data_IF_108667105133
#
_entry.id   IF_108667105133
#
_cell.length_a   1.000
_cell.length_b   1.000
_cell.length_c   1.000
_cell.angle_alpha   90.00
_cell.angle_beta   90.00
_cell.angle_gamma   90.00
#
_symmetry.space_group_name_H-M   'P 1'
#
loop_
_entity.id
_entity.type
_entity.pdbx_description
1 polymer ?
#
# COMPACT_ATOMS: atom_id res chain seq x y z
N UNK A 1 6.66 54.26 25.61
CA UNK A 1 7.05 52.68 24.97
C UNK A 1 6.41 51.93 25.68
N UNK A 2 5.07 51.38 24.94
CA UNK A 2 4.88 50.10 25.60
C UNK A 2 5.39 49.13 25.04
N UNK A 3 6.07 48.33 24.93
CA UNK A 3 6.86 46.82 24.32
C UNK A 3 5.36 46.09 24.37
N UNK A 4 4.46 45.50 22.96
CA UNK A 4 3.95 44.37 23.14
C UNK A 4 4.81 43.16 22.65
N UNK A 5 4.58 42.11 23.84
CA UNK A 5 5.32 40.93 23.62
C UNK A 5 4.26 40.39 23.25
N UNK A 6 4.20 39.51 21.65
CA UNK A 6 3.48 38.45 21.04
C UNK A 6 3.92 37.53 21.11
N UNK A 7 3.37 36.54 21.82
CA UNK A 7 3.12 35.30 22.02
C UNK A 7 2.68 34.53 20.73
N UNK A 8 3.88 33.65 19.99
CA UNK A 8 3.11 32.92 19.32
C UNK A 8 2.54 31.68 19.64
N UNK A 9 1.64 31.14 19.93
CA UNK A 9 1.08 29.90 20.56
C UNK A 9 1.15 29.09 19.11
N UNK A 10 2.57 28.26 19.28
CA UNK A 10 2.76 27.05 18.77
C UNK A 10 1.73 25.77 18.41
N UNK A 11 0.75 26.10 18.00
CA UNK A 11 -0.69 25.31 18.16
C UNK A 11 0.04 23.52 17.45
N UNK A 12 1.12 22.67 17.71
CA UNK A 12 1.70 21.14 17.65
C UNK A 12 0.08 20.53 17.05
N UNK A 13 -0.53 20.55 16.21
CA UNK A 13 -1.34 19.26 15.54
C UNK A 13 -0.44 18.01 15.84
N UNK A 14 -0.57 17.04 16.88
CA UNK A 14 -0.29 15.88 16.37
C UNK A 14 -1.26 15.29 15.77
N UNK A 15 -1.24 15.55 14.28
CA UNK A 15 -2.10 14.21 13.55
C UNK A 15 -1.70 12.98 14.27
N UNK A 16 -2.56 12.60 15.16
CA UNK A 16 -2.73 11.30 15.23
C UNK A 16 -3.04 10.29 14.42
N UNK A 17 -1.92 9.66 13.69
CA UNK A 17 -2.18 8.79 12.67
C UNK A 17 -3.24 7.68 13.27
N UNK A 18 -4.09 7.64 12.99
CA UNK A 18 -5.01 6.18 13.49
C UNK A 18 -4.47 5.02 12.67
N UNK A 19 -3.49 4.55 13.08
CA UNK A 19 -3.00 3.17 12.16
C UNK A 19 -4.37 2.86 11.97
N UNK A 20 -4.41 2.09 10.50
CA UNK A 20 -5.16 1.21 10.23
C UNK A 20 -5.32 -0.18 10.96
N UNK A 21 -7.08 -0.61 11.65
CA UNK A 21 -7.01 -1.69 12.04
C UNK A 21 -6.10 -2.94 11.21
N UNK A 22 -4.91 -3.32 12.14
CA UNK A 22 -4.43 -4.34 11.34
C UNK A 22 -4.87 -5.30 11.85
N UNK A 23 -5.90 -6.38 10.48
CA UNK A 23 -5.54 -7.82 10.64
C UNK A 23 -5.04 -8.44 11.86
N UNK A 24 -6.31 -8.60 12.93
CA UNK A 24 -5.41 -9.83 14.01
C UNK A 24 -4.53 -11.22 13.22
N UNK A 25 -3.60 -11.45 13.40
CA UNK A 25 -2.97 -12.65 13.37
C UNK A 25 -3.44 -13.84 13.81
N UNK A 26 -4.07 -13.61 15.13
CA UNK A 26 -4.27 -14.86 16.06
C UNK A 26 -6.13 -14.21 16.51
N UNK A 27 -6.41 -15.69 16.58
CA UNK A 27 -8.09 -15.65 17.55
C UNK A 27 -7.57 -14.97 18.53
N UNK A 28 -8.82 -14.01 19.12
CA UNK A 28 -8.64 -13.56 20.41
C UNK A 28 -8.71 -14.21 21.23
N UNK A 29 -9.70 -15.15 21.18
CA UNK A 29 -10.17 -16.08 22.32
C UNK A 29 -9.86 -17.50 21.91
N UNK A 30 -8.67 -18.19 21.56
CA UNK A 30 -8.12 -19.25 21.20
C UNK A 30 -6.82 -19.10 21.76
N UNK A 31 -6.40 -20.28 21.92
CA UNK A 31 -5.08 -21.03 22.19
C UNK A 31 -4.72 -22.30 21.94
N UNK A 32 -3.20 -22.71 21.92
CA UNK A 32 -2.95 -23.88 21.08
C UNK A 32 -2.21 -24.26 22.80
N UNK A 33 -2.15 -25.49 23.04
CA UNK A 33 -1.20 -25.88 24.03
C UNK A 33 -0.51 -27.41 23.51
N UNK A 34 0.67 -28.02 23.86
CA UNK A 34 0.94 -28.98 23.77
C UNK A 34 1.50 -29.36 24.85
N UNK A 35 1.01 -30.82 25.23
CA UNK A 35 1.52 -31.52 27.03
C UNK A 35 2.61 -32.05 26.64
N UNK A 36 3.29 -32.43 27.82
CA UNK A 36 4.41 -33.24 27.46
C UNK A 36 4.24 -34.36 27.30
N UNK A 37 5.51 -35.29 26.16
CA UNK A 37 5.22 -36.29 26.02
C UNK A 37 4.71 -37.34 26.91
N UNK A 38 5.11 -37.46 28.33
CA UNK A 38 4.79 -38.42 29.21
C UNK A 38 3.36 -38.51 30.14
N UNK A 39 2.86 -37.13 29.30
CA UNK A 39 1.19 -36.74 29.98
C UNK A 39 0.61 -37.55 28.97
N UNK A 40 -0.55 -38.31 29.07
CA UNK A 40 -1.73 -39.09 28.28
C UNK A 40 -2.93 -38.05 29.15
N UNK A 41 -3.68 -37.57 28.05
CA UNK A 41 -5.23 -37.19 28.36
C UNK A 41 -5.99 -38.25 27.87
N UNK A 42 -6.21 -39.53 28.96
CA UNK A 42 -7.27 -40.25 28.65
C UNK A 42 -8.68 -40.06 27.99
N UNK A 43 -9.41 -39.03 28.44
CA UNK A 43 -10.84 -38.17 28.12
C UNK A 43 -11.00 -37.24 28.71
N UNK A 44 -11.39 -35.84 27.85
CA UNK A 44 -11.63 -34.69 28.31
C UNK A 44 -13.23 -34.95 28.94
N UNK A 45 -13.65 -34.75 30.00
CA UNK A 45 -14.33 -34.64 30.89
C UNK A 45 -15.31 -33.32 30.93
N UNK A 46 -16.50 -33.00 31.43
CA UNK A 46 -16.85 -31.01 31.48
C UNK A 46 -17.45 -31.12 32.83
N UNK A 47 -17.01 -30.57 33.84
CA UNK A 47 -17.06 -30.34 35.16
C UNK A 47 -17.49 -28.31 35.40
N UNK A 48 -18.69 -28.48 35.60
CA UNK A 48 -19.47 -26.75 36.04
C UNK A 48 -19.13 -26.10 34.59
N UNK A 49 -18.90 -26.12 33.41
CA UNK A 49 -19.01 -25.68 32.36
C UNK A 49 -17.16 -25.47 31.88
N UNK A 50 -15.83 -25.95 32.54
CA UNK A 50 -14.58 -26.44 32.15
C UNK A 50 -14.55 -27.48 31.87
N UNK A 51 -13.68 -27.48 31.06
CA UNK A 51 -12.68 -29.01 30.85
C UNK A 51 -11.96 -29.64 31.68
N UNK A 52 -12.30 -31.08 32.20
CA UNK A 52 -11.19 -31.59 33.47
C UNK A 52 -10.94 -32.70 32.44
N UNK A 53 -9.36 -33.05 32.22
CA UNK A 53 -8.60 -33.64 32.14
C UNK A 53 -7.47 -35.21 32.87
N UNK A 54 -8.11 -34.80 34.34
CA UNK A 54 -7.51 -35.62 35.17
C UNK A 54 -6.17 -34.94 36.05
N UNK A 55 -5.30 -33.76 35.26
CA UNK A 55 -4.25 -33.62 35.64
C UNK A 55 -4.62 -32.47 36.64
N UNK A 56 -4.04 -32.53 37.60
CA UNK A 56 -4.51 -31.40 38.65
C UNK A 56 -3.97 -30.28 38.20
N UNK A 57 -3.09 -29.74 37.85
CA UNK A 57 -2.13 -28.62 37.57
C UNK A 57 -2.87 -28.05 36.54
N UNK A 58 -3.09 -28.96 35.11
CA UNK A 58 -3.95 -28.20 34.03
C UNK A 58 -5.39 -27.65 34.30
N UNK A 59 -5.93 -28.63 34.70
CA UNK A 59 -7.49 -28.51 35.71
C UNK A 59 -7.90 -27.42 36.12
N UNK A 60 -7.00 -27.16 36.78
CA UNK A 60 -6.96 -25.76 38.06
C UNK A 60 -7.15 -24.29 36.97
N UNK A 61 -6.02 -24.22 35.52
CA UNK A 61 -5.63 -23.49 35.00
C UNK A 61 -6.70 -23.59 33.87
N UNK A 62 -7.69 -24.33 33.59
CA UNK A 62 -8.75 -24.57 32.78
C UNK A 62 -9.89 -23.84 33.30
N UNK A 63 -10.21 -24.19 34.48
CA UNK A 63 -11.08 -23.67 35.23
C UNK A 63 -11.12 -21.92 35.57
N UNK A 64 -9.59 -21.71 35.93
CA UNK A 64 -9.22 -20.18 36.21
C UNK A 64 -9.36 -19.53 35.37
N UNK A 65 -9.23 -19.88 34.06
CA UNK A 65 -8.93 -18.85 33.11
C UNK A 65 -10.43 -19.30 32.18
N UNK A 66 -11.61 -20.01 32.54
CA UNK A 66 -12.62 -19.83 31.52
C UNK A 66 -12.74 -20.32 30.40
N UNK A 67 -11.85 -21.49 30.19
CA UNK A 67 -11.75 -22.47 29.02
C UNK A 67 -13.19 -23.39 29.13
N UNK A 68 -13.87 -22.61 28.23
CA UNK A 68 -15.38 -23.31 27.82
C UNK A 68 -14.54 -25.27 26.80
N UNK A 69 -13.53 -24.50 25.49
CA UNK A 69 -13.70 -26.05 25.18
C UNK A 69 -12.34 -26.16 25.21
N UNK A 70 -12.11 -26.93 25.35
CA UNK A 70 -10.97 -28.71 24.90
C UNK A 70 -10.79 -29.41 24.18
N UNK A 71 -10.03 -29.11 22.58
CA UNK A 71 -10.17 -30.69 21.96
C UNK A 71 -8.91 -30.52 21.40
N UNK A 72 -8.83 -31.89 21.20
CA UNK A 72 -7.60 -32.25 20.03
C UNK A 72 -7.44 -31.18 18.93
N UNK A 73 -6.58 -30.86 18.40
CA UNK A 73 -5.72 -30.00 17.47
C UNK A 73 -5.92 -30.39 15.98
N UNK A 74 -5.45 -31.82 16.23
CA UNK A 74 -5.44 -32.65 15.36
C UNK A 74 -6.24 -33.82 14.84
N UNK A 75 -7.77 -33.67 14.40
CA UNK A 75 -8.12 -34.70 14.72
C UNK A 75 -8.22 -36.26 14.54
N UNK A 76 -8.26 -37.47 15.52
CA UNK A 76 -7.77 -38.74 14.71
C UNK A 76 -5.65 -38.96 14.81
N UNK A 77 -5.04 -37.55 15.13
CA UNK A 77 -4.02 -38.40 15.04
C UNK A 77 -3.87 -39.18 16.82
N UNK A 78 -3.03 -40.22 16.87
CA UNK A 78 -2.36 -41.20 17.66
C UNK A 78 -1.03 -40.58 18.42
N UNK A 79 -0.66 -41.10 19.62
CA UNK A 79 0.24 -41.34 19.94
C UNK A 79 1.57 -41.72 19.12
N UNK A 80 1.42 -41.99 18.17
CA UNK A 80 2.37 -42.23 17.48
C UNK A 80 2.94 -41.72 15.94
N UNK A 81 1.79 -40.29 16.33
CA UNK A 81 2.18 -39.27 14.59
C UNK A 81 3.04 -38.42 15.48
N UNK A 82 4.20 -38.47 14.89
CA UNK A 82 5.14 -37.42 15.43
C UNK A 82 5.69 -36.46 14.90
N UNK A 83 6.14 -35.25 14.90
CA UNK A 83 6.67 -34.25 14.34
C UNK A 83 8.01 -34.25 14.92
N UNK A 84 8.94 -34.50 14.93
CA UNK A 84 10.62 -34.48 15.56
C UNK A 84 10.12 -35.00 17.08
N UNK A 85 10.45 -34.57 18.18
CA UNK A 85 10.01 -35.00 19.57
C UNK A 85 8.52 -34.91 19.84
N UNK A 86 7.99 -33.80 18.97
CA UNK A 86 6.27 -33.48 19.54
C UNK A 86 5.36 -34.43 19.06
N UNK A 87 4.62 -35.25 19.68
CA UNK A 87 3.64 -35.72 19.83
C UNK A 87 2.10 -34.93 19.27
N UNK A 88 1.97 -35.34 17.81
CA UNK A 88 0.48 -34.70 16.82
C UNK A 88 -0.73 -34.83 18.01
N UNK A 89 -0.88 -35.74 18.29
CA UNK A 89 -2.25 -36.23 19.18
C UNK A 89 -2.34 -35.24 20.67
N UNK A 90 -0.98 -35.12 20.95
CA UNK A 90 -0.80 -34.29 22.37
C UNK A 90 -0.87 -32.73 22.23
N UNK A 91 -1.33 -31.92 20.88
CA UNK A 91 -1.54 -30.74 20.84
C UNK A 91 -3.51 -30.83 20.66
N UNK A 92 -3.41 -29.82 22.00
CA UNK A 92 -4.83 -29.15 21.85
C UNK A 92 -4.99 -27.73 21.78
N UNK A 93 -6.43 -27.58 21.12
CA UNK A 93 -7.27 -26.35 21.06
C UNK A 93 -7.79 -25.71 22.18
N UNK A 94 -7.23 -25.01 23.13
CA UNK A 94 -8.33 -24.44 24.03
C UNK A 94 -9.42 -22.81 23.41
N UNK A 95 -10.63 -23.26 24.09
CA UNK A 95 -11.07 -21.51 23.38
C UNK A 95 -11.71 -21.21 25.16
N UNK A 96 -11.95 -19.51 25.03
CA UNK A 96 -12.14 -19.05 25.80
C UNK A 96 -13.14 -18.04 25.76
N UNK A 97 -14.41 -18.00 27.17
CA UNK A 97 -15.35 -16.79 26.62
C UNK A 97 -14.42 -15.28 26.52
N UNK A 98 -15.28 -15.24 24.85
CA UNK A 98 -14.86 -13.91 24.08
C UNK A 98 -14.28 -12.84 24.88
N UNK A 99 -13.78 -12.08 24.47
CA UNK A 99 -13.63 -10.47 25.07
C UNK A 99 -13.11 -10.22 27.18
N UNK A 100 -13.46 -11.84 28.09
CA UNK A 100 -12.75 -11.85 29.13
C UNK A 100 -11.51 -11.48 29.55
N UNK A 101 -10.62 -12.53 28.86
CA UNK A 101 -9.31 -12.47 29.39
C UNK A 101 -8.17 -11.41 28.73
N UNK A 102 -7.25 -11.40 29.11
CA UNK A 102 -6.28 -10.89 28.66
C UNK A 102 -5.22 -11.89 27.41
N UNK A 103 -5.36 -12.74 26.82
CA UNK A 103 -5.02 -13.84 25.81
C UNK A 103 -3.57 -14.24 26.24
N UNK A 104 -2.28 -13.26 25.69
CA UNK A 104 -1.13 -13.23 25.94
C UNK A 104 -0.86 -13.54 27.89
N UNK A 105 -1.54 -13.23 28.45
CA UNK A 105 -1.67 -13.52 29.88
C UNK A 105 -2.08 -15.18 30.27
N UNK A 106 -3.02 -15.11 29.86
CA UNK A 106 -3.17 -17.01 29.67
C UNK A 106 -2.45 -17.88 28.94
N UNK A 107 -1.92 -17.25 27.93
CA UNK A 107 -0.82 -18.55 27.45
C UNK A 107 0.60 -18.68 28.07
N UNK A 108 0.72 -17.20 28.95
CA UNK A 108 2.34 -17.43 29.41
C UNK A 108 1.66 -18.43 30.58
N UNK A 109 0.48 -18.32 31.20
CA UNK A 109 -0.05 -19.30 32.80
C UNK A 109 -0.02 -20.54 32.09
N UNK A 110 -0.04 -20.91 31.19
CA UNK A 110 0.05 -22.48 30.44
C UNK A 110 1.22 -22.71 30.05
N UNK A 111 2.07 -22.07 29.24
CA UNK A 111 3.47 -21.95 29.19
C UNK A 111 4.22 -22.84 30.29
N UNK A 112 3.81 -21.68 31.69
CA UNK A 112 4.30 -22.47 32.98
C UNK A 112 3.89 -23.13 33.66
N UNK A 113 3.16 -24.11 33.06
CA UNK A 113 2.69 -25.21 33.60
C UNK A 113 3.07 -26.83 33.28
N UNK A 114 3.80 -27.13 34.30
CA UNK A 114 4.73 -28.42 34.43
C UNK A 114 4.06 -29.74 33.29
N UNK A 115 2.63 -29.75 33.08
CA UNK A 115 2.37 -30.28 32.15
C UNK A 115 2.70 -30.07 30.94
N UNK A 116 2.64 -29.06 30.36
CA UNK A 116 2.57 -28.38 29.13
C UNK A 116 3.96 -27.83 28.73
N UNK A 117 4.12 -28.66 27.21
CA UNK A 117 5.51 -28.28 26.49
C UNK A 117 5.63 -27.07 26.35
N UNK A 118 4.85 -26.48 25.24
CA UNK A 118 4.44 -24.89 24.65
C UNK A 118 3.12 -24.62 25.35
N UNK A 119 3.08 -23.40 25.22
CA UNK A 119 1.25 -22.96 24.99
C UNK A 119 1.41 -21.68 23.79
N UNK A 120 0.64 -21.47 22.89
CA UNK A 120 0.98 -20.17 21.90
C UNK A 120 -0.46 -20.07 21.71
N UNK A 121 -0.45 -18.62 20.85
CA UNK A 121 -2.12 -18.27 19.96
C UNK A 121 -2.12 -18.84 19.00
N UNK A 122 -3.11 -19.11 18.75
CA UNK A 122 -3.93 -20.13 17.13
C UNK A 122 -3.78 -19.02 16.30
N UNK A 123 -3.14 -19.43 14.97
CA UNK A 123 -3.01 -18.29 14.24
C UNK A 123 -4.11 -18.44 13.10
N UNK A 124 -4.43 -17.22 12.10
CA UNK A 124 -5.41 -17.31 11.57
C UNK A 124 -4.72 -17.19 9.98
N UNK A 125 -4.61 -18.68 9.37
CA UNK A 125 -4.53 -18.88 8.46
C UNK A 125 -5.53 -18.10 7.20
N UNK A 126 -4.65 -17.29 6.48
CA UNK A 126 -5.65 -16.57 5.52
C UNK A 126 -5.05 -17.09 4.35
N UNK A 127 -5.54 -16.69 2.90
CA UNK A 127 -4.98 -16.90 1.64
C UNK A 127 -4.16 -15.94 1.58
N UNK A 128 -3.22 -15.40 1.15
CA UNK A 128 -2.51 -13.99 0.56
C UNK A 128 -3.51 -13.50 -0.51
N UNK A 129 -3.86 -12.16 -0.22
CA UNK A 129 -4.27 -11.49 -0.80
C UNK A 129 -3.54 -11.38 -2.17
N UNK A 130 -4.62 -11.50 -3.46
CA UNK A 130 -4.21 -11.29 -5.00
C UNK A 130 -5.06 -10.49 -5.55
N UNK A 131 -3.65 -9.44 -6.34
CA UNK A 131 -4.82 -8.48 -7.00
C UNK A 131 -5.47 -9.32 -8.25
N UNK A 132 -6.43 -8.50 -8.30
CA UNK A 132 -7.16 -9.09 -9.85
C UNK A 132 -6.40 -8.68 -11.66
N UNK A 133 -5.75 -7.77 -11.53
CA UNK A 133 -4.70 -7.26 -12.53
C UNK A 133 -3.95 -8.59 -13.44
N UNK A 134 -4.95 -8.59 -14.96
CA UNK A 134 -4.52 -9.35 -15.69
C UNK A 134 -3.02 -9.92 -16.23
N UNK A 135 -1.92 -8.92 -15.72
CA UNK A 135 -0.58 -9.42 -15.98
C UNK A 135 -0.19 -9.90 -14.74
N UNK A 136 -0.53 -9.51 -13.14
CA UNK A 136 -0.12 -9.87 -11.81
C UNK A 136 0.64 -11.10 -11.71
N UNK A 137 0.29 -12.54 -12.80
CA UNK A 137 0.86 -13.72 -12.48
C UNK A 137 2.62 -13.46 -13.51
N UNK A 138 2.51 -12.37 -13.96
CA UNK A 138 4.04 -12.13 -14.86
C UNK A 138 4.89 -11.60 -13.78
N UNK A 139 4.23 -10.99 -12.86
CA UNK A 139 5.20 -10.17 -12.34
C UNK A 139 5.96 -10.81 -11.11
N UNK A 140 6.72 -11.75 -11.43
CA UNK A 140 7.66 -12.71 -10.27
C UNK A 140 8.36 -11.49 -8.92
N UNK A 141 8.54 -10.54 -9.59
CA UNK A 141 9.69 -9.35 -8.44
C UNK A 141 8.23 -8.97 -7.25
N UNK A 142 7.21 -9.19 -7.46
CA UNK A 142 6.13 -8.67 -6.19
C UNK A 142 6.39 -9.56 -5.05
N UNK A 143 5.91 -11.55 -6.10
CA UNK A 143 6.34 -12.10 -4.71
C UNK A 143 7.68 -12.20 -4.05
N UNK A 144 8.91 -12.03 -5.10
CA UNK A 144 10.22 -11.81 -4.49
C UNK A 144 10.22 -10.54 -2.93
N UNK A 145 9.93 -9.52 -3.55
CA UNK A 145 9.66 -8.17 -2.18
C UNK A 145 8.65 -8.87 -1.40
N UNK A 146 7.96 -9.70 -1.45
CA UNK A 146 6.75 -9.80 -0.17
C UNK A 146 5.92 -8.61 -0.48
N UNK A 147 5.49 -8.48 -1.53
CA UNK A 147 4.28 -7.38 -1.56
C UNK A 147 2.84 -8.14 -0.99
N UNK A 148 2.43 -9.14 -1.58
CA UNK A 148 1.56 -9.88 -1.29
C UNK A 148 0.94 -10.21 0.20
N UNK A 149 2.50 -10.34 0.44
CA UNK A 149 2.35 -10.47 2.03
C UNK A 149 2.29 -9.20 3.02
N UNK A 150 2.68 -8.21 2.30
CA UNK A 150 2.97 -6.61 3.22
C UNK A 150 1.20 -6.12 3.00
N UNK A 151 0.60 -6.36 1.74
CA UNK A 151 -0.83 -6.17 1.32
C UNK A 151 -1.60 -6.95 2.02
N UNK A 152 -1.47 -8.26 2.74
CA UNK A 152 -2.33 -9.34 3.09
C UNK A 152 -2.62 -8.18 4.85
N UNK A 153 -2.08 -7.41 5.11
CA UNK A 153 -1.66 -7.03 6.51
C UNK A 153 -3.09 -6.29 6.65
N UNK A 154 -3.52 -5.68 5.33
CA UNK A 154 -4.62 -4.74 5.20
C UNK A 154 -5.88 -5.14 4.96
N UNK A 155 -7.24 -4.40 5.42
CA UNK A 155 -7.98 -5.18 5.30
C UNK A 155 -8.65 -4.65 4.14
N UNK A 156 -8.23 -4.89 3.24
CA UNK A 156 -8.37 -4.74 1.56
C UNK A 156 -10.00 -4.73 1.04
N UNK A 157 -10.70 -6.29 1.69
CA UNK A 157 -11.90 -6.57 1.59
C UNK A 157 -12.86 -5.60 2.33
N UNK A 158 -12.33 -4.76 3.10
CA UNK A 158 -13.30 -4.30 4.25
C UNK A 158 -12.92 -2.60 3.60
N UNK A 159 -12.41 -2.70 2.59
CA UNK A 159 -12.13 -0.91 2.07
C UNK A 159 -10.60 -0.47 2.71
N UNK A 160 -10.31 -1.14 3.41
CA UNK A 160 -8.78 -0.32 3.70
C UNK A 160 -7.67 -1.14 2.69
N UNK A 161 -7.30 0.20 2.36
CA UNK A 161 -6.31 -0.57 1.48
C UNK A 161 -4.88 -0.32 1.75
N UNK A 162 -3.75 -1.06 1.60
CA UNK A 162 -2.30 -0.50 0.92
C UNK A 162 -1.77 0.66 0.78
N UNK A 163 -1.32 1.71 1.16
CA UNK A 163 -0.75 3.19 0.62
C UNK A 163 -1.68 4.08 0.89
N UNK A 164 -1.24 5.30 0.81
CA UNK A 164 -2.12 6.38 0.90
C UNK A 164 -2.10 7.55 -0.25
N UNK A 165 -2.55 7.71 -1.18
CA UNK A 165 -2.72 8.48 -2.14
C UNK A 165 -2.07 10.44 -1.62
N UNK A 166 -1.67 10.67 -0.37
CA UNK A 166 -1.00 11.38 0.27
C UNK A 166 0.57 11.26 0.03
N UNK A 167 0.84 10.30 -0.35
CA UNK A 167 2.25 9.76 -0.46
C UNK A 167 2.27 9.90 -2.26
N UNK A 168 3.62 11.22 -2.54
CA UNK A 168 3.44 10.97 -4.10
C UNK A 168 4.78 10.35 -4.24
N UNK A 169 4.88 9.59 -5.28
CA UNK A 169 6.10 9.04 -5.90
C UNK A 169 6.31 9.65 -6.92
N UNK A 170 7.84 10.41 -7.16
CA UNK A 170 7.84 11.18 -8.38
C UNK A 170 8.57 10.41 -9.26
N UNK A 171 8.47 9.73 -10.46
CA UNK A 171 9.08 9.26 -11.94
C UNK A 171 9.76 10.32 -12.55
N UNK A 172 10.82 10.05 -11.82
CA UNK A 172 12.43 11.25 -12.89
C UNK A 172 12.89 10.59 -13.65
N UNK A 173 12.34 10.32 -14.92
CA UNK A 173 12.29 9.35 -16.14
C UNK A 173 12.52 10.41 -17.55
N UNK A 174 12.17 9.38 -18.73
CA UNK A 174 11.32 10.07 -19.97
C UNK A 174 10.33 10.56 -20.07
N UNK A 175 9.58 10.37 -19.01
CA UNK A 175 8.72 10.82 -18.95
C UNK A 175 7.22 10.32 -19.01
N UNK A 176 6.39 9.87 -18.69
CA UNK A 176 5.24 8.91 -18.30
C UNK A 176 4.04 9.37 -19.56
N UNK A 177 3.18 8.40 -19.81
CA UNK A 177 2.34 7.91 -20.66
C UNK A 177 1.19 8.42 -19.48
N UNK A 178 0.84 9.34 -19.10
CA UNK A 178 0.01 9.85 -18.00
C UNK A 178 -1.72 9.21 -18.51
N UNK A 179 -1.98 9.22 -19.32
CA UNK A 179 -3.59 8.73 -19.99
C UNK A 179 -3.34 6.89 -20.40
N UNK A 180 -2.11 6.73 -19.66
CA UNK A 180 -2.13 5.21 -20.15
C UNK A 180 -3.63 4.68 -18.88
N UNK A 181 -4.20 3.51 -19.27
CA UNK A 181 -5.63 3.38 -18.40
C UNK A 181 -5.19 2.77 -17.39
N UNK A 182 -3.88 2.00 -17.21
CA UNK A 182 -3.57 1.47 -15.81
C UNK A 182 -2.70 2.21 -14.93
N UNK A 183 -2.30 3.97 -15.02
CA UNK A 183 -1.74 5.08 -14.53
C UNK A 183 -2.61 6.37 -14.74
N UNK A 184 -3.31 6.75 -15.43
CA UNK A 184 -4.24 7.55 -15.35
C UNK A 184 -5.02 8.14 -14.20
N UNK A 185 -5.20 7.35 -13.35
CA UNK A 185 -5.90 7.24 -12.13
C UNK A 185 -5.05 7.62 -10.43
N UNK A 186 -3.78 7.46 -10.82
CA UNK A 186 -2.82 7.54 -10.16
C UNK A 186 -1.88 8.68 -10.10
N UNK A 187 -2.34 9.44 -11.28
CA UNK A 187 -1.13 10.75 -11.32
C UNK A 187 -1.93 11.57 -10.45
N UNK A 188 -0.93 12.23 -9.45
CA UNK A 188 -0.43 13.23 -8.79
C UNK A 188 -1.00 14.38 -9.81
N UNK A 189 -2.05 15.10 -8.61
CA UNK A 189 -2.62 16.43 -9.26
C UNK A 189 -1.96 17.37 -8.06
N UNK A 190 -1.15 18.81 -8.67
CA UNK A 190 -0.40 19.67 -7.99
C UNK A 190 -1.77 20.50 -7.35
N UNK A 191 -2.62 20.79 -6.65
CA UNK A 191 -3.65 21.23 -6.31
C UNK A 191 -3.80 22.71 -5.89
N UNK A 192 -2.48 23.26 -5.87
CA UNK A 192 -2.20 24.36 -6.15
C UNK A 192 -2.59 25.16 -7.51
N UNK A 193 -2.28 24.16 -8.93
CA UNK A 193 -2.25 24.59 -10.07
C UNK A 193 -3.89 24.42 -10.13
N UNK A 194 -4.47 23.71 -9.96
CA UNK A 194 -5.97 24.02 -10.01
C UNK A 194 -6.60 25.58 -9.91
N UNK A 195 -7.00 26.36 -10.93
CA UNK A 195 -7.69 27.71 -10.94
C UNK A 195 -8.87 27.89 -9.88
N UNK A 196 -8.54 28.53 -8.45
CA UNK A 196 -10.05 28.54 -7.95
C UNK A 196 -11.24 28.57 -8.65
N UNK A 197 -10.94 29.71 -9.56
CA UNK A 197 -12.28 29.90 -10.19
C UNK A 197 -13.11 28.67 -10.48
N UNK A 198 -12.54 27.53 -10.24
CA UNK A 198 -12.72 25.84 -11.39
C UNK A 198 -12.92 25.15 -9.91
N UNK A 199 -12.05 25.57 -8.79
CA UNK A 199 -11.98 24.27 -7.81
C UNK A 199 -13.14 23.52 -7.52
N UNK A 200 -14.12 24.03 -7.30
CA UNK A 200 -15.26 23.92 -6.87
C UNK A 200 -15.95 22.90 -7.65
N UNK A 201 -15.82 23.17 -8.87
CA UNK A 201 -16.45 22.92 -10.39
C UNK A 201 -15.80 21.52 -10.72
N UNK A 202 -14.39 21.50 -10.35
CA UNK A 202 -13.86 19.99 -10.38
C UNK A 202 -13.95 18.83 -9.27
N UNK A 203 -13.69 19.79 -7.71
CA UNK A 203 -13.99 18.59 -7.03
C UNK A 203 -15.31 18.37 -6.66
N UNK A 204 -15.97 17.18 -7.50
CA UNK A 204 -17.12 17.31 -7.48
C UNK A 204 -17.99 15.98 -6.49
N UNK A 205 -16.84 15.48 -5.43
CA UNK A 205 -17.41 14.99 -4.15
C UNK A 205 -17.38 15.80 -3.45
N UNK A 206 -16.52 16.92 -3.75
CA UNK A 206 -16.24 17.95 -2.63
C UNK A 206 -15.51 17.66 -1.32
N UNK A 207 -14.76 16.74 -1.23
CA UNK A 207 -13.68 16.25 0.07
C UNK A 207 -12.72 16.98 -0.34
N UNK A 208 -12.22 18.49 -0.89
CA UNK A 208 -11.56 19.40 -0.69
C UNK A 208 -10.03 18.86 -1.88
N UNK A 209 -9.66 17.99 -2.28
CA UNK A 209 -9.11 17.64 -3.18
C UNK A 209 -9.34 16.95 -4.48
N UNK A 210 -8.60 17.73 -5.42
CA UNK A 210 -9.11 17.46 -7.05
C UNK A 210 -7.98 15.89 -7.36
N UNK A 211 -9.34 15.05 -7.71
CA UNK A 211 -8.42 14.03 -8.53
C UNK A 211 -8.12 13.64 -9.45
N UNK A 212 -7.25 12.52 -10.38
CA UNK A 212 -7.18 12.80 -11.74
C UNK A 212 -8.55 12.12 -12.27
N UNK A 213 -9.40 11.69 -11.66
CA UNK A 213 -10.90 11.05 -12.35
C UNK A 213 -11.53 12.42 -12.43
N UNK A 214 -11.58 13.11 -11.63
CA UNK A 214 -12.40 14.57 -11.83
C UNK A 214 -11.74 15.35 -12.24
N UNK A 215 -10.43 15.47 -12.62
CA UNK A 215 -9.64 16.33 -13.94
C UNK A 215 -10.55 15.91 -15.46
N UNK A 216 -10.54 14.19 -15.27
CA UNK A 216 -10.56 13.86 -16.87
C UNK A 216 -12.41 13.87 -17.04
N UNK A 217 -13.29 13.97 -15.87
CA UNK A 217 -14.42 14.26 -15.69
C UNK A 217 -15.12 15.65 -16.49
N UNK A 218 -14.08 16.28 -15.62
CA UNK A 218 -14.03 17.75 -16.04
C UNK A 218 -13.79 18.39 -17.68
N UNK A 219 -12.93 18.17 -17.81
CA UNK A 219 -12.33 18.51 -19.65
C UNK A 219 -13.26 18.12 -20.56
N UNK A 220 -12.63 18.82 -21.88
CA UNK A 220 -13.85 18.33 -22.54
C UNK A 220 -12.59 18.10 -24.04
N UNK A 221 -12.75 18.15 -25.23
CA UNK A 221 -11.72 17.50 -25.95
C UNK A 221 -11.23 18.78 -26.74
N UNK A 222 -10.66 19.48 -26.04
CA UNK A 222 -9.98 20.55 -26.39
C UNK A 222 -8.62 20.49 -27.30
N UNK A 223 -7.90 19.40 -27.41
CA UNK A 223 -6.84 19.54 -28.58
C UNK A 223 -7.66 18.86 -29.77
N UNK A 224 -8.77 18.64 -29.91
CA UNK A 224 -9.59 18.53 -31.13
C UNK A 224 -9.41 17.17 -31.87
N UNK A 225 -8.86 16.04 -31.29
CA UNK A 225 -7.86 14.58 -31.24
C UNK A 225 -9.19 13.37 -31.53
N UNK A 226 -10.54 13.66 -31.16
CA UNK A 226 -11.81 13.30 -30.52
C UNK A 226 -11.79 11.86 -29.69
N UNK A 227 -10.89 12.68 -28.55
CA UNK A 227 -10.76 11.67 -27.34
C UNK A 227 -10.41 12.54 -25.99
N UNK A 228 -11.46 12.34 -25.53
CA UNK A 228 -10.96 13.09 -23.64
C UNK A 228 -10.30 12.52 -22.98
N UNK A 229 -9.26 12.95 -22.22
CA UNK A 229 -8.75 12.36 -21.21
C UNK A 229 -7.36 13.32 -20.95
N UNK A 230 -6.75 13.29 -19.61
CA UNK A 230 -5.84 13.87 -19.28
C UNK A 230 -5.20 15.03 -19.98
N UNK A 231 -4.33 14.49 -21.59
CA UNK A 231 -3.90 15.38 -22.10
C UNK A 231 -4.77 16.60 -22.06
N UNK A 232 -5.85 16.70 -22.13
CA UNK A 232 -6.85 17.90 -22.64
C UNK A 232 -6.62 18.87 -21.67
N UNK A 233 -6.60 18.51 -20.53
CA UNK A 233 -6.21 19.37 -19.24
C UNK A 233 -5.04 20.47 -19.42
N UNK A 234 -4.02 19.89 -20.28
CA UNK A 234 -2.60 20.01 -20.33
C UNK A 234 -2.92 21.37 -21.84
N UNK A 235 -3.85 21.49 -22.79
CA UNK A 235 -4.15 22.01 -23.86
C UNK A 235 -4.06 23.67 -23.64
N UNK A 236 -3.82 24.50 -24.30
CA UNK A 236 -3.90 26.09 -24.14
C UNK A 236 -4.75 26.69 -23.89
N UNK A 237 -6.07 25.60 -24.47
CA UNK A 237 -7.75 26.34 -23.99
C UNK A 237 -7.92 25.92 -23.00
N UNK A 238 -7.62 24.86 -22.40
CA UNK A 238 -8.42 24.46 -21.05
C UNK A 238 -8.46 25.60 -19.73
N UNK A 239 -9.12 24.85 -19.11
CA UNK A 239 -9.76 26.42 -18.13
C UNK A 239 -8.25 25.66 -16.75
N UNK A 240 -8.01 24.87 -16.76
CA UNK A 240 -6.42 24.48 -16.12
C UNK A 240 -4.70 25.43 -16.13
N UNK A 241 -5.18 26.04 -17.68
CA UNK A 241 -3.78 26.71 -18.44
C UNK A 241 -4.13 28.35 -17.96
N UNK A 242 -4.17 28.68 -16.66
CA UNK A 242 -4.45 30.17 -16.72
C UNK A 242 -3.24 31.23 -16.72
N UNK A 243 -2.21 30.65 -17.25
CA UNK A 243 -0.49 31.02 -17.11
C UNK A 243 -0.08 31.46 -15.54
N UNK A 244 -0.40 31.40 -14.63
CA UNK A 244 0.31 31.30 -13.52
C UNK A 244 0.84 30.01 -12.79
N UNK A 245 1.95 30.39 -12.22
CA UNK A 245 2.41 29.87 -11.40
C UNK A 245 2.37 30.04 -9.63
N UNK A 246 1.20 29.01 -9.73
CA UNK A 246 0.32 29.23 -8.31
C UNK A 246 1.02 28.91 -7.01
N UNK A 247 2.02 27.97 -6.89
CA UNK A 247 2.62 27.73 -5.64
C UNK A 247 4.05 28.25 -5.56
N UNK A 248 4.20 28.70 -6.49
CA UNK A 248 5.31 29.47 -6.46
C UNK A 248 6.74 29.39 -5.50
N UNK A 249 6.27 27.84 -5.51
CA UNK A 249 7.58 27.29 -4.75
C UNK A 249 8.96 27.63 -4.45
N UNK A 250 9.93 28.31 -5.46
CA UNK A 250 10.66 28.61 -6.03
C UNK A 250 11.52 29.94 -6.01
N UNK A 251 10.10 30.85 -5.65
CA UNK A 251 9.88 32.45 -5.58
C UNK A 251 10.21 32.86 -6.67
N UNK A 252 10.01 31.92 -7.69
CA UNK A 252 10.39 32.81 -9.22
C UNK A 252 8.75 32.27 -10.04
N UNK A 253 7.36 33.28 -9.88
CA UNK A 253 5.81 33.22 -10.59
C UNK A 253 6.14 32.78 -12.12
N UNK A 254 7.40 32.68 -12.77
CA UNK A 254 7.53 32.42 -13.81
C UNK A 254 8.24 31.25 -14.12
N UNK A 255 8.34 30.09 -13.38
CA UNK A 255 9.13 28.75 -13.40
C UNK A 255 7.92 27.84 -13.13
N UNK A 256 7.62 26.85 -13.68
CA UNK A 256 7.11 25.49 -13.31
C UNK A 256 5.44 26.54 -13.44
N UNK A 257 5.02 27.05 -14.40
CA UNK A 257 3.57 27.48 -14.82
C UNK A 257 3.02 26.29 -15.14
N UNK A 258 1.17 26.53 -14.41
CA UNK A 258 0.91 25.19 -14.86
C UNK A 258 0.81 23.64 -14.94
N UNK A 259 2.11 23.23 -13.82
CA UNK A 259 3.05 22.24 -13.76
C UNK A 259 2.01 21.07 -12.60
N UNK A 260 0.40 21.32 -13.15
CA UNK A 260 -0.28 20.18 -12.97
C UNK A 260 -0.43 18.68 -12.67
N UNK A 261 0.71 17.85 -13.44
CA UNK A 261 0.80 16.78 -13.37
C UNK A 261 2.35 16.60 -12.62
N UNK A 262 3.35 17.34 -12.99
CA UNK A 262 4.22 17.62 -12.35
C UNK A 262 5.51 18.34 -14.02
N UNK A 263 6.59 18.22 -14.20
CA UNK A 263 7.44 19.30 -15.14
C UNK A 263 7.74 18.40 -16.27
N UNK A 264 8.12 19.21 -16.98
CA UNK A 264 9.10 18.40 -18.61
C UNK A 264 10.90 19.34 -18.76
N UNK A 265 11.64 19.06 -17.63
CA UNK A 265 13.15 19.99 -18.03
C UNK A 265 13.84 19.58 -19.21
N UNK A 266 13.38 18.58 -19.88
CA UNK A 266 13.98 18.22 -21.01
C UNK A 266 13.06 18.91 -22.36
N UNK A 267 11.94 19.17 -22.46
CA UNK A 267 11.23 19.82 -23.33
C UNK A 267 10.85 18.69 -24.65
N UNK A 268 10.50 19.04 -25.40
CA UNK A 268 9.87 17.99 -26.61
C UNK A 268 11.08 18.48 -28.04
N UNK A 269 11.77 19.71 -28.45
CA UNK A 269 12.68 19.84 -29.69
C UNK A 269 13.68 19.86 -29.13
N UNK A 270 14.60 20.25 -28.56
CA UNK A 270 15.90 20.67 -28.24
C UNK A 270 16.64 19.95 -26.77
N UNK A 271 15.49 19.53 -25.93
CA UNK A 271 15.79 19.19 -24.95
C UNK A 271 16.50 20.34 -23.71
N UNK A 272 16.04 22.09 -24.27
CA UNK A 272 15.98 22.83 -23.55
C UNK A 272 15.20 24.25 -23.49
N UNK A 273 14.01 23.56 -24.05
CA UNK A 273 12.44 23.94 -23.54
C UNK A 273 11.88 23.62 -22.87
N UNK A 274 11.88 23.80 -21.11
CA UNK A 274 11.35 23.00 -20.44
C UNK A 274 9.37 23.42 -20.28
N UNK A 275 8.60 22.98 -20.25
CA UNK A 275 7.11 22.69 -20.42
C UNK A 275 6.60 21.81 -19.64
N UNK A 276 5.63 22.04 -19.35
CA UNK A 276 4.57 21.36 -18.19
C UNK A 276 3.91 19.84 -18.67
N UNK A 277 4.62 19.52 -20.15
CA UNK A 277 3.73 18.62 -20.28
C UNK A 277 5.10 17.27 -20.36
N UNK A 278 4.79 16.18 -19.06
CA UNK A 278 5.81 15.38 -18.43
C UNK A 278 5.62 13.84 -19.57
N UNK A 279 4.50 13.82 -20.89
CA UNK A 279 4.48 12.95 -21.61
C UNK A 279 5.56 12.70 -22.14
N UNK A 280 5.78 11.17 -21.73
CA UNK A 280 6.98 10.47 -22.94
C UNK A 280 6.24 10.48 -24.52
N UNK A 281 7.77 10.92 -25.33
CA UNK A 281 7.73 10.81 -26.66
C UNK A 281 7.53 9.55 -27.17
N UNK A 282 6.22 9.29 -27.65
CA UNK A 282 5.96 7.46 -28.20
C UNK A 282 6.01 7.55 -29.89
N UNK A 283 6.59 8.84 -30.76
CA UNK A 283 6.85 9.02 -31.71
C UNK A 283 8.22 8.21 -32.32
N UNK A 284 8.15 6.62 -32.94
CA UNK A 284 9.37 6.67 -33.54
C UNK A 284 9.19 4.77 -33.53
N UNK A 285 10.16 3.90 -34.36
CA UNK A 285 9.96 2.96 -34.36
C UNK A 285 9.77 2.28 -33.22
N UNK A 286 8.86 1.32 -32.67
CA UNK A 286 8.28 0.44 -31.80
C UNK A 286 9.38 -0.36 -31.06
N UNK A 287 10.32 -0.58 -31.49
CA UNK A 287 11.87 -0.93 -30.84
C UNK A 287 12.95 -0.24 -30.28
N UNK A 288 12.36 1.23 -29.83
CA UNK A 288 13.75 1.76 -29.00
C UNK A 288 12.97 1.57 -27.55
N UNK A 289 13.20 1.04 -27.02
CA UNK A 289 12.25 0.17 -25.62
C UNK A 289 12.67 1.28 -24.66
N UNK A 290 13.53 2.71 -24.92
CA UNK A 290 13.91 3.85 -23.87
C UNK A 290 12.80 4.48 -23.83
N UNK A 291 11.46 4.67 -25.20
CA UNK A 291 11.06 5.94 -25.55
C UNK A 291 9.28 5.65 -24.26
N UNK A 292 9.50 4.01 -23.63
CA UNK A 292 8.42 4.10 -22.15
C UNK A 292 9.12 3.38 -20.89
N UNK A 293 10.40 3.60 -21.49
CA UNK A 293 10.91 3.55 -20.02
C UNK A 293 10.13 3.67 -18.85
N UNK A 294 10.06 5.16 -18.85
CA UNK A 294 9.48 6.00 -17.48
C UNK A 294 7.65 5.94 -17.35
N UNK A 295 7.19 5.40 -18.44
CA UNK A 295 5.94 4.99 -18.27
C UNK A 295 6.12 3.13 -17.74
N UNK A 296 7.14 2.49 -18.01
CA UNK A 296 7.55 1.23 -17.23
C UNK A 296 7.58 1.52 -16.13
N UNK A 297 8.34 2.09 -15.18
CA UNK A 297 9.10 2.16 -14.43
C UNK A 297 7.67 2.94 -13.21
N UNK A 298 6.68 4.33 -13.94
CA UNK A 298 5.99 4.50 -13.39
C UNK A 298 4.61 3.91 -12.75
N UNK A 299 4.90 2.37 -14.01
CA UNK A 299 3.38 1.72 -13.87
C UNK A 299 3.81 0.38 -12.47
N UNK A 300 5.03 0.09 -12.35
CA UNK A 300 6.25 -0.83 -11.28
C UNK A 300 5.59 0.29 -9.82
N UNK A 301 5.90 1.53 -10.28
CA UNK A 301 6.03 2.11 -8.74
C UNK A 301 4.19 2.29 -8.29
N UNK A 302 3.44 2.71 -9.36
CA UNK A 302 2.04 3.41 -9.43
C UNK A 302 0.62 2.81 -10.37
N UNK A 303 0.67 1.94 -10.95
CA UNK A 303 0.00 1.24 -11.96
C UNK A 303 -1.34 1.10 -10.60
N UNK A 304 -2.84 1.58 -11.18
CA UNK A 304 -3.83 1.38 -10.67
C UNK A 304 -4.13 -0.51 -10.50
N UNK A 305 -3.69 -0.78 -9.06
CA UNK A 305 -3.45 -2.31 -8.52
C UNK A 305 -5.29 -2.54 -8.02
N UNK A 306 -5.34 -3.91 -8.86
CA UNK A 306 -6.69 -4.37 -8.32
C UNK A 306 -7.92 -3.83 -9.24
N UNK A 307 -7.69 -3.43 -10.81
CA UNK A 307 -8.74 -2.94 -11.42
C UNK A 307 -8.35 -3.83 -12.71
N UNK A 308 -8.24 -5.28 -12.42
CA UNK A 308 -8.45 -6.00 -13.48
C UNK A 308 -7.69 -5.81 -14.80
N UNK A 309 -6.72 -4.94 -14.83
CA UNK A 309 -6.09 -4.08 -16.21
C UNK A 309 -4.67 -4.35 -16.09
N UNK A 310 -3.91 -4.47 -16.78
CA UNK A 310 -2.16 -4.27 -16.56
C UNK A 310 -1.92 -4.92 -15.49
N UNK A 311 -1.03 -4.83 -14.88
CA UNK A 311 -0.12 -4.78 -13.87
C UNK A 311 -0.47 -3.98 -12.29
N UNK A 312 -0.10 -4.55 -11.48
CA UNK A 312 -0.16 -4.12 -10.06
C UNK A 312 1.38 -3.38 -9.50
N UNK A 313 1.08 -2.52 -8.27
CA UNK A 313 2.13 -1.75 -8.43
C UNK A 313 2.34 -2.02 -6.92
N UNK A 314 3.92 -1.69 -6.95
CA UNK A 314 4.99 -1.64 -5.75
C UNK A 314 3.77 -1.06 -4.37
N UNK A 315 3.49 0.49 -4.76
CA UNK A 315 3.07 1.12 -3.49
C UNK A 315 1.45 0.86 -3.72
N UNK A 316 0.52 -0.03 -4.25
CA UNK A 316 -0.53 -0.30 -4.28
C UNK A 316 -1.70 0.83 -4.32
N UNK A 317 -1.59 1.99 -3.42
CA UNK A 317 -2.74 3.33 -3.49
C UNK A 317 -1.77 4.66 -3.00
N UNK A 318 -0.87 4.85 -4.17
CA UNK A 318 -0.10 5.90 -3.96
C UNK A 318 -0.04 6.92 -5.20
N UNK A 319 0.35 8.08 -5.10
CA UNK A 319 0.08 8.90 -6.23
C UNK A 319 1.29 8.83 -7.20
N UNK A 320 1.53 9.54 -8.27
CA UNK A 320 2.41 9.52 -9.29
C UNK A 320 2.80 10.65 -9.98
N UNK A 321 3.66 11.75 -9.48
CA UNK A 321 4.13 12.62 -10.02
C UNK A 321 4.92 12.35 -11.60
N UNK A 322 4.71 13.14 -12.18
CA UNK A 322 5.51 12.51 -13.38
C UNK A 322 6.71 13.45 -13.66
N UNK A 323 7.86 13.34 -13.97
CA UNK A 323 9.27 14.58 -13.91
C UNK A 323 9.86 13.64 -15.21
N UNK A 324 9.89 14.55 -16.18
CA UNK A 324 10.41 13.93 -17.85
C UNK A 324 11.68 15.07 -17.82
N UNK A 325 13.11 14.19 -17.68
CA UNK A 325 14.06 14.77 -17.73
C UNK A 325 15.29 14.14 -18.51
N UNK A 326 15.09 13.58 -19.33
CA UNK A 326 15.54 12.74 -20.10
C UNK A 326 14.64 13.12 -21.82
N UNK A 327 15.29 13.32 -22.72
CA UNK A 327 15.50 13.53 -24.22
C UNK A 327 15.66 12.42 -25.33
N UNK A 328 15.58 12.19 -25.75
CA UNK A 328 15.59 11.40 -26.76
C UNK A 328 16.72 11.02 -27.11
N UNK A 329 17.04 12.05 -27.81
CA UNK A 329 18.34 12.48 -28.54
C UNK A 329 19.63 12.72 -27.57
N UNK A 330 19.74 12.84 -26.46
CA UNK A 330 20.56 12.74 -25.53
C UNK A 330 21.39 11.30 -25.05
N UNK A 331 20.37 10.32 -24.51
CA UNK A 331 20.42 8.78 -24.41
C UNK A 331 21.53 8.25 -25.49
N UNK A 332 21.66 8.57 -26.99
CA UNK A 332 22.11 7.48 -27.89
C UNK A 332 23.62 8.10 -27.73
N UNK A 333 23.51 9.72 -27.33
CA UNK A 333 25.57 10.11 -27.70
C UNK A 333 25.98 9.83 -26.08
N UNK A 334 25.69 9.06 -25.07
CA UNK A 334 26.16 8.75 -24.13
C UNK A 334 26.66 7.21 -24.25
N UNK A 335 25.81 6.87 -24.94
CA UNK A 335 26.02 5.24 -25.14
C UNK A 335 27.25 5.26 -26.16
N UNK A 336 27.42 5.87 -26.79
CA UNK A 336 28.24 5.82 -27.97
C UNK A 336 29.80 6.57 -28.13
N UNK A 337 30.06 7.25 -27.21
CA UNK A 337 31.29 8.50 -26.98
C UNK A 337 31.53 8.50 -25.66
N UNK A 338 33.15 8.03 -24.79
CA UNK A 338 33.44 7.77 -24.17
C UNK A 338 33.55 7.81 -22.49
N UNK A 339 33.74 7.05 -22.17
CA UNK A 339 34.05 6.32 -20.47
C UNK A 339 34.75 7.67 -19.80
N UNK A 340 35.06 8.96 -20.24
CA UNK A 340 36.32 9.93 -19.93
C UNK A 340 35.59 11.32 -19.77
N UNK A 341 34.33 11.37 -19.08
CA UNK A 341 33.90 12.89 -18.46
C UNK A 341 33.42 12.20 -16.99
N UNK A 342 33.50 11.13 -15.84
CA UNK A 342 33.06 11.68 -14.63
C UNK A 342 34.16 11.90 -13.82
N UNK A 343 35.00 13.25 -14.13
CA UNK A 343 36.08 13.32 -12.96
C UNK A 343 35.77 15.32 -13.32
N UNK A 344 34.98 16.06 -11.78
CA UNK A 344 35.54 17.14 -11.33
C UNK A 344 34.01 17.38 -10.61
#
# INVERSE_FOLDING_TARGET
MKKYILTSLFLMASMVYAASPEKSAYYGDRLLICLQPDIVVEQIDFKSGAPVTGISSLDRLLSLREIVVMEQYLPGSTPDDMDGDIILSNIYRLSLVSGRSNLEQVVANFHADPSVLYAEKEVIYRPLYTPNDSQFGNQWYLPKIKAPEAWDLFDIAGGVLPGDRSIVLASVDTGVQYTHPDLKDRIWINQAEVPVGIFNAVDSNSDGVVSPEEVGAYVTDHDGNGTTNLQDALHSSSPFMDGIDADDWDNNASSYIDDLFGWDPAGTTSGNDPDNDPMGTFTGPADSGNKMHGTHVGGILAATTDNGTGIASTIYNGALMCVKVLYEKRWWYQSGTSRDTIRS
#
